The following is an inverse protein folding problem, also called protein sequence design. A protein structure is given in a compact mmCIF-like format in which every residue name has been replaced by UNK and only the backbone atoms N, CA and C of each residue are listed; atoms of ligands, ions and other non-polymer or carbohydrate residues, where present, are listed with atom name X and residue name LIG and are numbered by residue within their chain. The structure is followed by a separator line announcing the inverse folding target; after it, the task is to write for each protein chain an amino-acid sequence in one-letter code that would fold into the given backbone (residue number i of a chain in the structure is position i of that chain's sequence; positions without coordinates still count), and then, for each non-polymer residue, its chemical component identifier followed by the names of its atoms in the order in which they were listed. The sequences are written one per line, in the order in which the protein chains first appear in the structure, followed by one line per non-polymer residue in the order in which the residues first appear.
data_IF_272207451451
#
_entry.id   IF_272207451451
#
_cell.length_a   1.000
_cell.length_b   1.000
_cell.length_c   1.000
_cell.angle_alpha   90.00
_cell.angle_beta   90.00
_cell.angle_gamma   90.00
#
_symmetry.space_group_name_H-M   'P 1'
#
loop_
_entity.id
_entity.type
_entity.pdbx_description
1 polymer ?
#
# COMPACT_ATOMS: atom_id res chain seq x y z
N UNK A 1 -13.01 5.70 -7.59
CA UNK A 1 -13.72 4.43 -6.68
C UNK A 1 -13.67 4.99 -5.44
N UNK A 2 -12.56 5.07 -4.58
CA UNK A 2 -12.69 5.11 -3.16
C UNK A 2 -13.54 5.43 -2.48
N UNK A 3 -13.80 6.88 -2.95
CA UNK A 3 -15.24 7.93 -2.41
C UNK A 3 -16.49 6.80 -2.50
N UNK A 4 -16.30 6.12 -3.51
CA UNK A 4 -18.20 5.26 -3.38
C UNK A 4 -18.01 4.25 -2.68
N UNK A 5 -16.84 3.56 -2.90
CA UNK A 5 -16.42 2.35 -1.25
C UNK A 5 -16.39 2.96 -0.01
N UNK A 6 -16.42 4.10 0.28
CA UNK A 6 -16.05 4.75 1.76
C UNK A 6 -17.82 4.64 1.63
N UNK A 7 -18.17 5.57 0.90
CA UNK A 7 -19.99 5.54 1.42
C UNK A 7 -20.68 4.91 1.27
N UNK A 8 -20.04 3.26 0.85
CA UNK A 8 -20.82 1.90 1.28
C UNK A 8 -20.44 1.86 2.53
N UNK A 9 -19.17 2.10 2.98
CA UNK A 9 -19.43 1.53 4.13
C UNK A 9 -19.34 2.39 5.44
N UNK A 10 -19.41 3.82 5.35
CA UNK A 10 -19.58 4.90 6.25
C UNK A 10 -20.99 5.24 6.42
N UNK A 11 -21.69 5.34 5.30
CA UNK A 11 -23.05 5.88 5.26
C UNK A 11 -22.75 7.55 5.04
N UNK A 12 -23.23 8.83 5.90
CA UNK A 12 -23.19 9.62 5.85
C UNK A 12 -21.87 10.08 6.17
N UNK A 13 -20.68 9.57 7.06
CA UNK A 13 -19.96 10.33 7.48
C UNK A 13 -18.81 10.19 6.36
N UNK A 14 -19.05 9.34 5.27
CA UNK A 14 -18.11 8.86 4.02
C UNK A 14 -17.07 10.19 3.09
N UNK A 15 -18.48 11.28 3.23
CA UNK A 15 -17.92 12.35 2.64
C UNK A 15 -16.58 13.34 4.06
N UNK A 16 -16.78 13.01 4.65
CA UNK A 16 -15.88 13.72 5.94
C UNK A 16 -14.88 12.68 5.90
N UNK A 17 -14.69 11.54 5.57
CA UNK A 17 -13.53 10.53 5.66
C UNK A 17 -12.57 10.77 4.30
N UNK A 18 -13.49 10.70 3.39
CA UNK A 18 -12.98 11.14 1.84
C UNK A 18 -12.24 12.32 1.97
N UNK A 19 -12.87 13.11 2.18
CA UNK A 19 -11.89 14.49 2.38
C UNK A 19 -10.99 14.47 3.47
N UNK A 20 -10.96 13.64 4.51
CA UNK A 20 -9.89 13.23 5.37
C UNK A 20 -8.67 12.64 4.70
N UNK A 21 -9.05 11.77 3.68
CA UNK A 21 -8.12 10.90 2.98
C UNK A 21 -7.32 11.59 1.75
N UNK A 22 -8.09 12.62 1.32
CA UNK A 22 -7.73 13.36 0.21
C UNK A 22 -6.53 14.47 0.88
N UNK A 23 -7.19 14.99 2.06
CA UNK A 23 -6.05 15.98 2.81
C UNK A 23 -4.81 15.14 3.10
N UNK A 24 -5.29 13.85 4.00
CA UNK A 24 -3.81 13.18 3.70
C UNK A 24 -2.86 12.63 2.90
N UNK A 25 -3.62 12.75 1.56
CA UNK A 25 -3.06 12.40 0.38
C UNK A 25 -2.13 13.93 -0.45
N UNK A 26 -2.99 14.55 0.04
CA UNK A 26 -2.51 15.92 -0.11
C UNK A 26 -1.18 16.35 0.38
N UNK A 27 -1.50 16.47 1.99
CA UNK A 27 -0.72 16.38 2.72
C UNK A 27 1.16 15.73 2.86
N UNK A 28 0.65 14.56 2.37
CA UNK A 28 1.81 13.81 1.78
C UNK A 28 2.61 14.41 0.37
N UNK A 29 2.06 14.40 -0.30
CA UNK A 29 2.00 14.87 -1.45
C UNK A 29 3.01 16.41 -1.19
N UNK A 30 2.30 17.83 -1.08
CA UNK A 30 2.82 18.78 -1.03
C UNK A 30 3.84 19.22 -0.09
N UNK A 31 3.88 17.75 0.98
CA UNK A 31 4.99 18.38 2.12
C UNK A 31 6.26 17.93 1.78
N UNK A 32 6.16 16.76 0.69
CA UNK A 32 7.49 16.20 0.31
C UNK A 32 8.36 16.00 1.19
N UNK A 33 7.49 15.24 2.53
CA UNK A 33 8.07 14.57 3.98
C UNK A 33 8.70 13.38 3.17
N UNK A 34 9.73 12.82 3.64
CA UNK A 34 10.44 12.00 3.83
C UNK A 34 9.18 11.09 4.70
N UNK A 35 9.00 9.54 4.49
CA UNK A 35 8.60 8.78 4.58
C UNK A 35 8.77 8.01 6.38
N UNK A 36 9.22 9.44 7.27
CA UNK A 36 10.03 8.78 8.33
C UNK A 36 9.51 8.51 9.13
N UNK A 37 7.93 8.40 9.20
CA UNK A 37 7.50 7.90 10.40
C UNK A 37 6.25 6.46 9.81
N UNK A 38 6.94 5.17 10.18
CA UNK A 38 6.17 4.02 10.25
C UNK A 38 4.33 4.15 10.60
N UNK A 39 4.77 4.58 11.63
CA UNK A 39 3.12 4.92 12.27
C UNK A 39 2.54 5.76 11.23
N UNK A 40 2.81 6.79 10.86
CA UNK A 40 1.93 7.29 9.60
C UNK A 40 1.39 6.67 8.48
N UNK A 41 2.47 6.21 7.91
CA UNK A 41 2.08 4.98 6.86
C UNK A 41 1.05 3.69 6.97
N UNK A 42 1.16 3.60 8.69
CA UNK A 42 0.20 2.28 9.09
C UNK A 42 -1.16 2.83 9.13
N UNK A 43 -1.56 4.11 9.64
CA UNK A 43 -2.47 4.78 9.97
C UNK A 43 -2.70 4.92 8.54
N UNK A 44 -2.18 5.93 7.25
CA UNK A 44 -2.74 6.02 6.06
C UNK A 44 -2.96 4.52 5.86
N UNK A 45 -2.25 3.80 5.53
CA UNK A 45 -2.92 2.49 4.57
C UNK A 45 -3.83 1.67 5.57
N UNK A 46 -4.12 1.89 7.02
CA UNK A 46 -5.46 1.33 7.97
C UNK A 46 -6.54 1.70 7.27
N UNK A 47 -6.61 3.32 7.27
CA UNK A 47 -8.25 3.92 6.77
C UNK A 47 -8.61 4.05 5.24
N UNK A 48 -7.53 3.71 4.47
CA UNK A 48 -7.56 3.30 2.94
C UNK A 48 -8.18 1.89 2.59
N UNK A 49 -7.41 0.98 2.72
CA UNK A 49 -7.38 -0.55 2.54
C UNK A 49 -8.19 -1.15 4.35
N UNK A 50 -8.50 -1.02 5.37
CA UNK A 50 -9.41 -1.49 6.17
C UNK A 50 -10.85 -1.63 5.38
N UNK A 51 -11.45 -0.71 5.11
CA UNK A 51 -13.32 -0.44 4.23
C UNK A 51 -13.13 -1.56 3.46
N UNK A 52 -12.22 -2.52 2.72
CA UNK A 52 -12.31 -2.86 1.58
C UNK A 52 -13.10 -4.47 1.69
N UNK A 53 -13.66 -5.00 0.85
CA UNK A 53 -14.09 -5.98 1.18
C UNK A 53 -13.40 -6.99 0.48
N UNK A 54 -13.32 -6.32 -0.41
CA UNK A 54 -11.69 -7.26 -1.45
C UNK A 54 -10.23 -7.19 -1.55
N UNK A 55 -9.53 -7.98 -1.73
CA UNK A 55 -8.04 -7.87 -1.68
C UNK A 55 -7.61 -6.88 -2.86
N UNK A 56 -7.14 -6.13 -2.76
CA UNK A 56 -6.17 -4.79 -3.04
C UNK A 56 -4.81 -5.22 -2.70
N UNK A 57 -4.17 -4.65 -3.66
CA UNK A 57 -2.34 -5.04 -3.33
C UNK A 57 -2.39 -3.04 -4.37
N UNK A 58 -1.41 -2.72 -3.03
CA UNK A 58 -1.40 -1.26 -3.12
C UNK A 58 0.31 -1.16 -3.12
N UNK A 59 0.70 0.35 -3.89
CA UNK A 59 1.92 0.79 -3.48
C UNK A 59 2.11 2.35 -3.33
N UNK A 60 3.23 2.32 -2.56
CA UNK A 60 3.25 3.95 -2.01
C UNK A 60 4.96 4.28 -2.93
N UNK A 61 5.01 4.87 -4.32
CA UNK A 61 6.22 5.35 -4.99
C UNK A 61 7.13 5.92 -4.46
N UNK A 62 8.31 5.89 -4.05
CA UNK A 62 8.55 7.40 -2.98
C UNK A 62 10.27 7.69 -3.70
N UNK A 63 10.58 8.97 -3.80
CA UNK A 63 11.71 9.65 -4.46
C UNK A 63 12.95 8.87 -3.74
N UNK A 64 14.44 9.32 -3.84
CA UNK A 64 15.83 9.16 -3.27
C UNK A 64 15.75 9.55 -2.04
N UNK A 65 14.80 10.68 -1.84
CA UNK A 65 14.75 10.65 -0.44
C UNK A 65 13.94 10.74 0.42
N UNK A 66 13.39 9.07 -0.43
CA UNK A 66 11.68 8.22 0.61
C UNK A 66 10.54 9.59 0.74
N UNK A 67 10.50 10.49 -0.07
CA UNK A 67 9.12 11.07 -0.10
C UNK A 67 8.12 10.58 -1.07
N UNK A 68 7.05 11.18 -0.56
CA UNK A 68 5.97 10.11 -1.61
C UNK A 68 5.68 10.85 -2.69
N UNK A 69 6.14 10.28 -4.07
CA UNK A 69 5.79 10.48 -5.59
C UNK A 69 4.31 10.37 -5.59
N UNK A 70 3.75 9.29 -5.88
CA UNK A 70 2.36 8.60 -5.66
C UNK A 70 1.86 7.03 -4.79
N UNK A 71 0.56 7.26 -4.54
CA UNK A 71 0.02 6.18 -4.56
C UNK A 71 -1.21 5.76 -4.92
N UNK A 72 -0.76 4.13 -5.45
CA UNK A 72 -1.56 3.65 -6.22
C UNK A 72 -2.62 2.10 -5.83
N UNK A 73 -3.30 1.64 -6.09
CA UNK A 73 -3.75 0.71 -6.22
C UNK A 73 -3.38 -0.06 -7.46
N UNK A 74 -2.46 -1.24 -7.58
CA UNK A 74 -1.97 -1.58 -8.50
C UNK A 74 -2.63 -3.04 -8.92
N UNK A 75 -3.24 -3.95 -8.17
CA UNK A 75 -3.85 -5.11 -8.69
C UNK A 75 -5.17 -4.93 -7.72
N UNK A 76 -6.10 -5.73 -8.06
CA UNK A 76 -7.48 -5.81 -7.48
C UNK A 76 -8.02 -7.34 -7.64
N UNK A 77 -8.42 -7.99 -6.53
CA UNK A 77 -8.83 -9.48 -6.62
C UNK A 77 -10.14 -9.61 -6.20
N UNK A 78 -9.94 -10.72 -5.68
CA UNK A 78 -11.50 -11.40 -5.21
C UNK A 78 -11.64 -10.97 -3.45
N UNK A 79 -12.73 -11.94 -2.76
CA UNK A 79 -12.49 -11.58 -1.50
C UNK A 79 -11.14 -12.93 -0.97
N UNK A 80 -10.67 -13.44 -1.55
CA UNK A 80 -9.29 -14.41 -1.57
C UNK A 80 -8.22 -14.47 -1.74
N UNK A 81 -8.11 -13.73 -3.33
CA UNK A 81 -6.55 -13.66 -3.99
C UNK A 81 -6.52 -12.49 -4.84
N UNK A 82 -5.04 -11.98 -4.77
CA UNK A 82 -5.41 -10.81 -5.78
C UNK A 82 -4.18 -11.37 -6.73
N UNK A 83 -3.97 -11.57 -7.82
CA UNK A 83 -3.12 -11.99 -8.93
C UNK A 83 -2.12 -10.76 -9.03
N UNK A 84 -0.60 -10.88 -8.72
CA UNK A 84 0.35 -9.54 -8.80
C UNK A 84 1.42 -9.90 -9.61
N UNK A 85 1.91 -9.29 -10.63
CA UNK A 85 2.36 -9.10 -11.67
C UNK A 85 3.64 -8.69 -11.34
N UNK A 86 4.84 -8.83 -11.46
CA UNK A 86 6.24 -8.34 -10.91
C UNK A 86 6.61 -7.38 -11.96
N UNK A 87 6.17 -7.63 -13.21
CA UNK A 87 6.52 -6.77 -14.71
C UNK A 87 5.70 -5.40 -14.13
N UNK A 88 4.67 -5.67 -14.16
CA UNK A 88 3.73 -4.38 -14.59
C UNK A 88 4.21 -3.34 -12.87
N UNK A 89 4.06 -3.98 -12.07
CA UNK A 89 5.00 -3.16 -10.71
C UNK A 89 6.08 -2.62 -11.65
N UNK A 90 7.34 -3.57 -11.55
CA UNK A 90 8.54 -2.54 -12.68
C UNK A 90 8.25 -1.92 -13.73
N UNK A 91 6.94 -1.87 -14.17
CA UNK A 91 6.31 -0.81 -15.45
C UNK A 91 6.01 0.37 -14.29
N UNK A 92 5.31 0.29 -13.19
CA UNK A 92 4.84 1.62 -12.86
C UNK A 92 6.08 2.47 -12.24
N UNK A 93 6.60 1.62 -11.34
CA UNK A 93 7.84 1.96 -10.44
C UNK A 93 9.05 2.70 -11.32
N UNK A 94 8.93 2.43 -13.12
CA UNK A 94 9.64 3.38 -14.04
C UNK A 94 8.98 4.39 -14.63
N UNK A 95 7.76 4.41 -14.71
CA UNK A 95 6.79 5.56 -14.71
C UNK A 95 6.85 6.88 -13.83
N UNK A 96 6.78 6.30 -12.79
CA UNK A 96 7.04 7.16 -11.40
C UNK A 96 8.52 7.30 -11.58
N UNK A 97 9.46 6.76 -12.18
CA UNK A 97 11.31 7.11 -11.82
C UNK A 97 11.15 6.94 -10.33
N UNK A 98 11.04 6.23 -9.30
CA UNK A 98 11.06 5.83 -7.77
C UNK A 98 12.29 5.70 -7.47
N UNK A 99 12.51 5.92 -6.23
CA UNK A 99 13.54 4.93 -5.93
C UNK A 99 13.20 4.15 -4.52
N UNK A 100 12.52 4.31 -4.11
CA UNK A 100 11.94 3.11 -3.61
C UNK A 100 10.42 2.88 -3.53
N UNK A 101 9.98 2.06 -2.86
CA UNK A 101 8.50 1.37 -2.75
C UNK A 101 8.37 0.85 -1.86
N UNK A 102 7.23 0.85 -1.01
CA UNK A 102 6.11 0.37 -0.22
C UNK A 102 5.11 -0.29 -0.54
N UNK A 103 5.03 -1.76 -0.14
CA UNK A 103 3.61 -2.05 -0.62
C UNK A 103 2.86 -2.01 0.18
N UNK A 104 1.49 -2.81 0.53
CA UNK A 104 0.61 -2.59 0.89
C UNK A 104 -0.82 -3.81 0.66
N UNK A 105 -1.20 -4.83 0.96
CA UNK A 105 -2.16 -5.67 0.78
C UNK A 105 -3.31 -5.62 1.99
N UNK A 106 -4.82 -5.76 1.49
CA UNK A 106 -5.71 -5.96 2.99
C UNK A 106 -5.57 -7.38 2.51
N UNK A 107 -6.09 -8.04 4.18
CA UNK A 107 -6.32 -9.23 4.16
C UNK A 107 -8.09 -9.03 4.88
N UNK A 108 -9.60 -9.52 3.85
CA UNK A 108 -10.89 -9.41 4.57
C UNK A 108 -10.82 -10.39 5.31
N UNK A 109 -10.44 -11.04 5.22
CA UNK A 109 -10.41 -12.10 6.36
C UNK A 109 -9.92 -12.00 8.01
N UNK A 110 -9.36 -10.62 7.68
CA UNK A 110 -9.33 -9.83 8.92
C UNK A 110 -8.07 -10.66 9.71
N UNK A 111 -7.64 -11.52 9.59
CA UNK A 111 -6.45 -12.03 9.26
C UNK A 111 -4.72 -11.27 9.52
N UNK A 112 -4.41 -10.86 10.27
CA UNK A 112 -2.96 -9.94 9.65
C UNK A 112 -1.32 -11.07 9.79
N UNK A 113 -1.74 -12.07 9.29
CA UNK A 113 -0.77 -12.93 9.17
C UNK A 113 -0.53 -12.89 7.64
N UNK A 114 1.02 -12.92 7.89
CA UNK A 114 1.36 -13.03 6.24
C UNK A 114 1.53 -14.46 5.21
N UNK A 115 0.66 -15.07 4.18
CA UNK A 115 0.51 -16.30 3.92
C UNK A 115 2.28 -16.11 3.56
N UNK A 116 2.20 -18.01 2.88
CA UNK A 116 3.63 -18.07 2.01
C UNK A 116 3.50 -17.62 0.33
N UNK A 117 2.45 -17.32 -0.12
CA UNK A 117 2.17 -16.49 -1.40
C UNK A 117 2.62 -15.42 -1.02
N UNK A 118 2.38 -14.43 -0.16
CA UNK A 118 2.47 -13.33 0.23
C UNK A 118 4.20 -12.96 0.58
N UNK A 119 4.69 -13.98 1.00
CA UNK A 119 6.36 -13.72 1.46
C UNK A 119 7.14 -14.26 -0.24
N UNK A 120 6.60 -15.23 -0.46
CA UNK A 120 6.96 -15.55 -2.00
C UNK A 120 7.00 -14.17 -2.96
N UNK A 121 5.86 -13.57 -2.86
CA UNK A 121 5.36 -12.84 -3.94
C UNK A 121 6.18 -10.77 -3.46
N UNK A 122 6.70 -11.18 -2.19
CA UNK A 122 7.01 -10.08 -1.63
C UNK A 122 8.78 -10.01 -2.14
N UNK A 123 9.28 -11.51 -2.03
CA UNK A 123 11.27 -11.72 -2.36
C UNK A 123 11.12 -11.53 -3.71
N UNK A 124 10.07 -11.45 -4.70
CA UNK A 124 10.21 -11.43 -5.86
C UNK A 124 10.17 -9.95 -6.45
N UNK A 125 9.31 -9.69 -6.18
CA UNK A 125 8.73 -8.14 -6.26
C UNK A 125 10.54 -6.97 -5.82
N UNK A 126 10.77 -7.75 -4.56
CA UNK A 126 12.05 -6.94 -4.00
C UNK A 126 13.42 -7.59 -5.24
N UNK A 127 13.62 -8.23 -5.47
CA UNK A 127 14.37 -9.13 -6.58
C UNK A 127 14.49 -8.28 -8.04
N UNK A 128 13.17 -8.36 -8.32
CA UNK A 128 12.72 -7.30 -9.69
C UNK A 128 12.74 -6.26 -9.70
N UNK A 129 12.71 -5.42 -8.60
CA UNK A 129 13.16 -3.55 -8.48
C UNK A 129 14.07 -3.53 -8.06
N UNK A 130 14.80 -4.48 -7.69
CA UNK A 130 16.70 -4.17 -7.08
C UNK A 130 17.51 -3.79 -8.48
N UNK A 131 16.66 -5.17 -9.96
CA UNK A 131 17.40 -4.88 -10.83
C UNK A 131 17.17 -3.62 -11.70
N UNK A 132 16.50 -2.71 -11.35
CA UNK A 132 16.22 -1.10 -11.58
C UNK A 132 16.58 -0.24 -10.80
N UNK A 133 17.49 -0.74 -9.57
CA UNK A 133 17.60 0.37 -8.57
C UNK A 133 16.80 0.43 -7.47
N UNK A 134 15.75 -0.01 -7.57
CA UNK A 134 14.46 0.57 -6.95
C UNK A 134 14.71 -0.23 -5.57
N UNK A 135 14.57 -0.11 -4.38
CA UNK A 135 14.21 -0.27 -3.31
C UNK A 135 12.68 -0.23 -2.48
N UNK A 136 12.82 -1.81 -2.22
CA UNK A 136 11.51 -2.20 -1.25
C UNK A 136 11.59 -1.83 0.14
N UNK A 137 10.92 -1.03 0.79
CA UNK A 137 11.19 -0.44 2.06
C UNK A 137 10.44 -0.89 2.91
N UNK A 138 9.13 -1.60 3.00
CA UNK A 138 8.69 -2.47 3.53
C UNK A 138 7.20 -3.14 2.93
N UNK A 139 6.53 -3.67 3.60
CA UNK A 139 5.42 -4.38 3.24
C UNK A 139 3.96 -4.55 4.36
N UNK A 140 3.20 -3.99 4.16
CA UNK A 140 2.58 -4.11 5.07
C UNK A 140 0.97 -4.83 4.41
N UNK A 141 0.12 -5.76 5.74
CA UNK A 141 -0.57 -6.18 5.54
C UNK A 141 -1.83 -5.58 6.47
N UNK A 142 -3.42 -5.05 5.67
CA UNK A 142 -3.84 -4.68 6.53
C UNK A 142 -5.10 -5.52 6.98
N UNK A 143 -5.17 -5.91 8.12
CA UNK A 143 -6.38 -6.80 8.69
C UNK A 143 -7.41 -6.34 9.67
N UNK A 144 -8.70 -5.20 9.20
CA UNK A 144 -9.43 -5.11 10.02
C UNK A 144 -8.57 -3.68 10.68
N UNK A 145 -8.57 -3.98 12.06
CA UNK A 145 -7.65 -2.65 12.96
C UNK A 145 -6.27 -3.03 12.86
N UNK A 146 -5.64 -4.15 12.49
CA UNK A 146 -4.22 -4.55 12.73
C UNK A 146 -3.38 -4.39 11.08
N UNK A 147 -2.34 -3.80 11.60
CA UNK A 147 -1.20 -4.08 10.51
C UNK A 147 -0.30 -4.34 10.71
N UNK A 148 0.24 -5.71 9.93
CA UNK A 148 0.96 -5.90 10.09
C UNK A 148 2.19 -5.49 9.06
N UNK A 149 3.90 -5.22 9.73
CA UNK A 149 4.87 -4.54 8.80
C UNK A 149 5.52 -5.87 8.59
N UNK A 150 6.37 -6.05 7.09
CA UNK A 150 7.53 -7.72 6.93
C UNK A 150 8.68 -6.75 6.98
N UNK A 151 8.77 -5.42 6.93
CA UNK A 151 10.40 -5.17 8.19
C UNK A 151 10.57 -4.99 9.61
N UNK A 152 9.59 -5.18 10.20
CA UNK A 152 9.24 -5.54 11.08
C UNK A 152 9.54 -6.81 12.44
N UNK A 153 9.18 -7.76 11.05
CA UNK A 153 8.96 -8.91 11.66
C UNK A 153 10.32 -9.87 10.45
N UNK A 154 11.05 -8.72 10.17
CA UNK A 154 12.54 -9.43 9.40
C UNK A 154 12.30 -10.48 8.46
N UNK A 155 11.30 -10.12 7.51
CA UNK A 155 10.90 -10.64 6.47
C UNK A 155 11.26 -9.76 4.91
N UNK A 156 11.63 -8.79 5.16
CA UNK A 156 12.09 -8.30 3.97
C UNK A 156 13.81 -7.67 4.29
#
# INVERSE_FOLDING_TARGET
ETARQIKAHYGNDAALISAAIDCLNGTLRERKQAVNSPSAVRDYLRLILSPLEHEVFFALFLDAQNRVIEAEELFRGTLTQTSVYPREVVKRALHHNCGAVIFAHNHPSGVAEPSHADETLTQALKQALALIDVRVLDHFIVAGSGVLSFAERGLI
#
